data_IF_035307044245
#
_entry.id   IF_035307044245
#
_cell.length_a   1.000
_cell.length_b   1.000
_cell.length_c   1.000
_cell.angle_alpha   90.00
_cell.angle_beta   90.00
_cell.angle_gamma   90.00
#
_symmetry.space_group_name_H-M   'P 1'
#
loop_
_entity.id
_entity.type
_entity.pdbx_description
1 polymer ?
#
# COMPACT_ATOMS: atom_id res chain seq x y z
N UNK A 1 81.45 -49.25 -25.45
CA UNK A 1 80.08 -50.20 -25.78
C UNK A 1 79.34 -48.68 -25.86
N UNK A 2 78.56 -48.78 -27.57
CA UNK A 2 77.68 -48.10 -28.25
C UNK A 2 76.68 -48.32 -27.48
N UNK A 3 75.14 -47.66 -28.15
CA UNK A 3 74.43 -46.50 -27.32
C UNK A 3 73.12 -46.69 -27.48
N UNK A 4 72.73 -45.36 -27.32
CA UNK A 4 71.04 -45.09 -27.26
C UNK A 4 70.16 -45.81 -27.73
N UNK A 5 69.19 -46.07 -27.50
CA UNK A 5 67.57 -45.98 -28.22
C UNK A 5 66.04 -45.33 -27.70
N UNK A 6 65.46 -43.87 -27.90
CA UNK A 6 64.52 -43.54 -27.55
C UNK A 6 63.41 -44.66 -27.54
N UNK A 7 62.30 -44.55 -26.72
CA UNK A 7 60.83 -44.22 -27.53
C UNK A 7 60.12 -44.33 -26.56
N UNK A 8 58.96 -43.47 -26.29
CA UNK A 8 57.33 -43.49 -26.46
C UNK A 8 57.15 -43.03 -24.60
N UNK A 9 56.31 -41.97 -25.24
CA UNK A 9 55.17 -41.29 -24.05
C UNK A 9 53.84 -41.27 -24.86
N UNK A 10 52.49 -41.44 -24.51
CA UNK A 10 51.96 -41.48 -23.08
C UNK A 10 50.84 -42.51 -23.06
N UNK A 11 49.68 -41.61 -22.15
CA UNK A 11 49.17 -41.02 -20.86
C UNK A 11 48.70 -41.90 -19.88
N UNK A 12 48.35 -40.58 -18.50
CA UNK A 12 47.30 -41.16 -17.92
C UNK A 12 47.37 -40.59 -16.32
N UNK A 13 47.26 -39.88 -16.01
CA UNK A 13 47.05 -39.88 -14.60
C UNK A 13 46.47 -38.00 -14.93
N UNK A 14 45.53 -37.22 -15.35
CA UNK A 14 45.00 -36.16 -14.83
C UNK A 14 43.65 -36.34 -13.92
N UNK A 15 44.21 -36.98 -12.69
CA UNK A 15 43.06 -36.83 -11.53
C UNK A 15 42.35 -35.36 -11.25
N UNK A 16 41.45 -35.82 -11.56
CA UNK A 16 40.05 -34.47 -11.77
C UNK A 16 40.09 -33.60 -10.63
N UNK A 17 40.48 -32.27 -10.65
CA UNK A 17 39.69 -31.38 -9.22
C UNK A 17 38.01 -31.35 -9.96
N UNK A 18 38.04 -32.24 -9.21
CA UNK A 18 36.19 -31.77 -8.61
C UNK A 18 36.03 -30.00 -8.20
N UNK A 19 35.54 -29.43 -9.85
CA UNK A 19 35.28 -27.82 -9.72
C UNK A 19 34.12 -27.88 -8.41
N UNK A 20 34.94 -27.10 -7.23
CA UNK A 20 34.40 -26.29 -5.99
C UNK A 20 33.03 -26.00 -7.01
N UNK A 21 32.28 -26.17 -6.61
CA UNK A 21 30.48 -25.55 -6.45
C UNK A 21 30.99 -23.91 -5.71
N UNK A 22 30.97 -22.61 -6.98
CA UNK A 22 31.15 -21.75 -6.44
C UNK A 22 29.83 -21.10 -5.70
N UNK A 23 29.75 -21.25 -4.59
CA UNK A 23 28.70 -20.93 -3.44
C UNK A 23 28.27 -19.37 -3.72
N UNK A 24 26.93 -19.03 -4.57
CA UNK A 24 26.59 -18.21 -4.93
C UNK A 24 26.52 -17.02 -3.93
N UNK A 25 27.00 -15.37 -3.70
CA UNK A 25 26.25 -15.15 -3.08
C UNK A 25 25.02 -14.40 -3.16
N UNK A 26 24.34 -14.38 -1.78
CA UNK A 26 22.92 -14.39 -1.58
C UNK A 26 22.83 -12.43 -2.08
N UNK A 27 24.12 -11.71 -1.82
CA UNK A 27 23.77 -9.90 -2.35
C UNK A 27 23.43 -9.90 -3.72
N UNK A 28 24.04 -10.58 -4.30
CA UNK A 28 23.65 -10.52 -6.38
C UNK A 28 22.28 -10.86 -6.59
N UNK A 29 21.60 -12.44 -5.86
CA UNK A 29 20.09 -12.47 -5.92
C UNK A 29 19.44 -11.21 -5.25
N UNK A 30 19.20 -10.97 -4.09
CA UNK A 30 19.23 -9.36 -3.75
C UNK A 30 18.77 -8.42 -5.02
N UNK A 31 19.60 -8.32 -5.27
CA UNK A 31 19.43 -6.62 -5.96
C UNK A 31 18.80 -7.44 -7.34
N UNK A 32 19.23 -8.80 -7.88
CA UNK A 32 18.13 -9.34 -8.86
C UNK A 32 16.40 -9.17 -8.39
N UNK A 33 16.33 -9.49 -7.33
CA UNK A 33 14.59 -9.82 -6.47
C UNK A 33 14.18 -8.06 -7.04
N UNK A 34 15.13 -7.14 -6.67
CA UNK A 34 14.72 -5.99 -6.59
C UNK A 34 14.68 -5.27 -8.00
N UNK A 35 15.15 -6.00 -8.94
CA UNK A 35 15.06 -5.28 -10.42
C UNK A 35 14.05 -5.58 -10.75
N UNK A 36 13.98 -6.93 -10.56
CA UNK A 36 12.50 -7.65 -11.15
C UNK A 36 11.27 -6.61 -10.37
N UNK A 37 11.31 -7.10 -9.45
CA UNK A 37 10.34 -6.35 -8.60
C UNK A 37 9.76 -5.19 -8.94
N UNK A 38 10.53 -4.35 -9.52
CA UNK A 38 10.34 -2.77 -10.10
C UNK A 38 10.40 -2.42 -11.51
N UNK A 39 10.83 -3.38 -11.88
CA UNK A 39 10.59 -3.60 -13.77
C UNK A 39 11.77 -2.94 -14.14
N UNK A 40 12.60 -1.92 -13.22
CA UNK A 40 13.74 -0.66 -13.78
C UNK A 40 14.58 -0.74 -12.96
N UNK A 41 15.55 -0.48 -14.24
CA UNK A 41 17.12 -0.67 -13.22
C UNK A 41 17.33 0.66 -12.38
N UNK A 42 16.32 1.96 -12.82
CA UNK A 42 16.44 3.81 -12.20
C UNK A 42 15.73 3.29 -10.87
N UNK A 43 15.04 2.84 -11.20
CA UNK A 43 13.56 2.53 -9.37
C UNK A 43 14.55 1.78 -8.70
N UNK A 44 15.14 0.75 -9.14
CA UNK A 44 15.63 -0.38 -8.20
C UNK A 44 17.10 0.09 -7.73
N UNK A 45 17.75 1.15 -8.57
CA UNK A 45 18.77 1.71 -8.03
C UNK A 45 19.10 3.60 -6.63
N UNK A 46 17.58 3.58 -7.12
CA UNK A 46 16.87 4.54 -6.55
C UNK A 46 16.67 3.90 -4.95
N UNK A 47 15.92 3.10 -4.72
CA UNK A 47 15.50 2.12 -3.65
C UNK A 47 16.97 1.36 -3.08
N UNK A 48 17.30 1.30 -3.67
CA UNK A 48 18.83 0.27 -3.04
C UNK A 48 19.92 1.55 -2.79
N UNK A 49 19.89 2.74 -2.77
CA UNK A 49 20.98 3.74 -2.58
C UNK A 49 21.86 3.36 -3.25
N UNK A 50 21.90 2.98 -4.62
CA UNK A 50 23.23 2.78 -4.96
C UNK A 50 23.21 3.03 -6.85
N UNK A 51 24.29 3.36 -7.45
CA UNK A 51 23.89 4.24 -8.87
C UNK A 51 23.55 3.10 -10.09
N UNK A 52 22.66 3.57 -10.72
CA UNK A 52 22.30 2.22 -11.79
C UNK A 52 23.46 1.39 -12.83
N UNK A 53 24.82 1.80 -12.76
CA UNK A 53 25.71 1.22 -13.46
C UNK A 53 26.52 0.35 -12.31
N UNK A 54 26.40 0.17 -11.02
CA UNK A 54 26.84 -0.76 -10.30
C UNK A 54 25.81 -1.93 -9.89
N UNK A 55 24.67 -1.44 -10.24
CA UNK A 55 23.73 -2.77 -10.37
C UNK A 55 23.65 -3.66 -10.96
N UNK A 56 23.95 -2.36 -12.87
CA UNK A 56 23.76 -3.30 -13.69
C UNK A 56 25.06 -4.38 -13.60
N UNK A 57 25.93 -3.71 -13.22
CA UNK A 57 27.11 -4.10 -13.43
C UNK A 57 27.33 -5.66 -12.53
N UNK A 58 26.98 -5.27 -11.31
CA UNK A 58 26.60 -6.74 -10.13
C UNK A 58 25.30 -7.89 -10.68
N UNK A 59 24.70 -7.12 -11.72
CA UNK A 59 23.34 -8.24 -12.53
C UNK A 59 24.41 -9.25 -13.21
N UNK A 60 25.13 -8.72 -14.09
CA UNK A 60 25.69 -8.96 -15.27
C UNK A 60 26.80 -10.20 -14.75
N UNK A 61 27.42 -9.90 -13.55
CA UNK A 61 28.49 -10.81 -12.79
C UNK A 61 27.46 -11.73 -12.28
N UNK A 62 26.00 -11.69 -12.37
CA UNK A 62 24.88 -13.08 -11.64
C UNK A 62 25.09 -13.71 -12.78
N UNK A 63 24.56 -13.09 -13.92
CA UNK A 63 23.60 -13.76 -15.40
C UNK A 63 25.23 -14.67 -15.79
N UNK A 64 26.53 -13.57 -16.07
CA UNK A 64 27.76 -14.55 -15.97
C UNK A 64 27.88 -15.58 -15.08
N UNK A 65 28.25 -15.79 -14.19
CA UNK A 65 28.03 -16.61 -12.65
C UNK A 65 27.22 -17.76 -13.23
N UNK A 66 26.11 -17.62 -13.30
CA UNK A 66 24.93 -18.53 -13.49
C UNK A 66 25.21 -19.38 -15.16
N UNK A 67 25.18 -18.25 -16.17
CA UNK A 67 25.31 -18.94 -18.22
C UNK A 67 24.15 -18.40 -18.15
N UNK A 68 23.21 -17.40 -17.33
CA UNK A 68 21.97 -17.59 -18.06
C UNK A 68 21.21 -16.12 -17.73
N UNK A 69 20.75 -15.78 -18.80
CA UNK A 69 20.65 -14.28 -18.59
C UNK A 69 18.97 -14.05 -18.35
N UNK A 70 19.43 -13.50 -17.14
CA UNK A 70 17.93 -13.48 -15.76
C UNK A 70 16.61 -12.30 -16.51
N UNK A 71 17.58 -11.30 -17.02
CA UNK A 71 16.81 -10.14 -17.77
C UNK A 71 16.84 -9.79 -18.75
N UNK A 72 15.58 -9.06 -19.37
CA UNK A 72 15.74 -8.46 -21.07
C UNK A 72 14.75 -6.76 -20.81
N UNK A 73 15.60 -6.32 -21.93
CA UNK A 73 15.19 -4.74 -22.00
C UNK A 73 13.61 -5.04 -23.08
N UNK A 74 12.33 -4.55 -21.99
CA UNK A 74 11.41 -4.53 -23.14
C UNK A 74 11.07 -3.02 -23.12
N UNK A 75 10.20 -2.59 -23.87
CA UNK A 75 9.64 -1.03 -24.60
C UNK A 75 9.02 -0.04 -23.23
N UNK A 76 9.12 -0.97 -22.18
CA UNK A 76 7.97 -0.53 -20.66
C UNK A 76 9.36 -0.62 -19.63
N UNK A 77 10.18 -0.79 -19.86
CA UNK A 77 11.67 -1.06 -18.97
C UNK A 77 12.15 -2.81 -18.84
N UNK A 78 12.19 -3.34 -17.95
CA UNK A 78 12.82 -4.66 -17.59
C UNK A 78 11.97 -5.28 -17.39
N UNK A 79 12.13 -6.56 -18.17
CA UNK A 79 11.32 -7.84 -17.25
C UNK A 79 12.37 -9.22 -17.41
N UNK A 80 11.91 -10.09 -16.17
CA UNK A 80 12.54 -11.44 -16.66
C UNK A 80 11.93 -12.53 -17.49
N UNK A 81 13.37 -13.18 -18.03
CA UNK A 81 13.67 -14.00 -19.28
C UNK A 81 12.33 -14.98 -18.92
N UNK A 82 12.75 -16.19 -19.19
CA UNK A 82 11.47 -17.30 -18.91
C UNK A 82 12.37 -18.62 -17.69
N UNK A 83 14.09 -18.01 -18.11
CA UNK A 83 14.93 -19.11 -17.09
C UNK A 83 14.99 -18.33 -16.07
N UNK A 84 14.87 -16.51 -16.45
CA UNK A 84 15.02 -16.01 -15.27
C UNK A 84 13.38 -15.94 -14.01
N UNK A 85 12.69 -15.99 -14.64
CA UNK A 85 11.48 -16.55 -13.76
C UNK A 85 11.90 -17.69 -12.69
N UNK A 86 12.52 -18.84 -13.46
CA UNK A 86 12.57 -19.92 -12.83
C UNK A 86 13.70 -19.57 -11.72
N UNK A 87 14.72 -18.67 -11.97
CA UNK A 87 15.48 -18.55 -10.75
C UNK A 87 14.92 -17.38 -10.13
N UNK A 88 14.38 -16.52 -10.42
CA UNK A 88 13.40 -16.13 -9.67
C UNK A 88 12.57 -16.90 -8.28
N UNK A 89 11.98 -17.65 -8.27
CA UNK A 89 11.58 -18.39 -7.87
C UNK A 89 12.05 -19.15 -6.73
N UNK A 90 13.80 -19.46 -7.21
CA UNK A 90 14.34 -20.49 -6.15
C UNK A 90 15.59 -19.01 -5.11
N UNK A 91 15.35 -17.35 -5.85
CA UNK A 91 15.45 -16.34 -5.35
C UNK A 91 14.62 -15.64 -4.28
N UNK A 92 13.22 -15.78 -4.70
CA UNK A 92 12.33 -15.25 -3.33
C UNK A 92 12.07 -16.89 -2.26
N UNK A 93 12.48 -17.63 -2.58
CA UNK A 93 12.98 -18.77 -1.27
C UNK A 93 13.46 -18.89 -0.42
N UNK A 94 15.18 -18.20 -1.16
CA UNK A 94 16.29 -17.91 -0.14
C UNK A 94 15.99 -16.29 0.13
N UNK A 95 15.57 -15.86 -0.51
CA UNK A 95 14.86 -14.25 0.79
C UNK A 95 13.84 -14.83 1.43
N UNK A 96 12.90 -15.67 1.61
CA UNK A 96 12.03 -16.05 2.95
C UNK A 96 12.92 -16.55 3.59
N UNK A 97 14.04 -17.79 3.59
CA UNK A 97 14.70 -18.40 4.33
C UNK A 97 15.83 -17.19 5.21
N UNK A 98 16.15 -16.23 4.66
CA UNK A 98 16.88 -15.02 5.37
C UNK A 98 16.18 -14.48 6.49
N UNK A 99 14.59 -14.65 6.35
CA UNK A 99 13.95 -13.90 7.60
C UNK A 99 14.14 -15.20 8.65
N UNK A 100 14.43 -16.04 8.51
CA UNK A 100 14.82 -16.97 9.71
C UNK A 100 15.80 -16.98 10.49
N UNK A 101 16.76 -15.93 10.04
CA UNK A 101 17.53 -15.38 10.79
C UNK A 101 17.12 -14.07 12.03
N UNK A 102 16.10 -13.12 11.35
CA UNK A 102 15.44 -12.46 12.32
C UNK A 102 14.37 -13.15 13.07
N UNK A 103 13.76 -14.30 12.82
CA UNK A 103 12.95 -15.44 13.61
C UNK A 103 14.03 -15.64 14.92
N UNK A 104 15.08 -16.18 14.48
CA UNK A 104 16.20 -16.97 15.46
C UNK A 104 16.92 -15.67 16.40
N UNK A 105 16.92 -14.07 16.12
CA UNK A 105 17.49 -13.13 16.95
C UNK A 105 15.80 -12.81 17.49
N UNK A 106 14.82 -12.81 17.37
CA UNK A 106 13.50 -12.77 18.05
C UNK A 106 13.67 -12.83 18.80
N UNK A 107 13.71 -14.60 19.20
CA UNK A 107 13.59 -15.75 20.05
C UNK A 107 14.78 -15.39 21.21
N UNK A 108 15.80 -14.57 21.17
CA UNK A 108 17.41 -13.99 21.63
C UNK A 108 16.91 -13.20 22.92
N UNK A 109 16.00 -11.67 21.87
CA UNK A 109 15.58 -10.63 22.85
C UNK A 109 14.27 -10.53 22.54
N UNK A 110 13.66 -10.97 24.17
CA UNK A 110 12.35 -10.81 24.28
C UNK A 110 11.33 -9.47 23.74
N UNK A 111 12.47 -8.67 24.18
CA UNK A 111 11.84 -7.26 23.40
C UNK A 111 11.42 -6.88 21.91
N UNK A 112 9.93 -6.80 21.13
CA UNK A 112 10.17 -6.85 20.25
C UNK A 112 10.17 -5.79 19.68
N UNK A 113 11.03 -5.31 19.21
CA UNK A 113 11.47 -4.63 18.16
C UNK A 113 12.38 -4.27 16.81
N UNK A 114 12.10 -3.37 15.94
CA UNK A 114 12.09 -3.28 14.90
C UNK A 114 11.65 -2.91 13.51
N UNK A 115 11.76 -2.89 12.56
CA UNK A 115 10.55 -2.41 11.21
C UNK A 115 9.90 -3.71 10.71
N UNK A 116 8.76 -3.18 10.70
CA UNK A 116 7.39 -4.08 10.14
C UNK A 116 6.71 -2.83 9.28
N UNK A 117 6.56 -3.11 7.97
CA UNK A 117 6.11 -3.07 6.24
C UNK A 117 4.25 -3.12 6.51
N UNK A 118 3.51 -2.17 6.11
CA UNK A 118 2.22 -2.46 6.19
C UNK A 118 1.83 -1.68 4.72
N UNK A 119 1.63 -2.39 3.94
CA UNK A 119 0.73 -1.34 2.39
C UNK A 119 -0.72 -1.79 2.75
N UNK A 120 -0.90 -0.51 2.47
CA UNK A 120 -2.89 -0.12 2.39
C UNK A 120 -3.42 0.61 1.60
N UNK A 121 -5.04 0.34 1.51
CA UNK A 121 -5.59 1.30 0.50
C UNK A 121 -5.94 2.70 1.44
N UNK A 122 -5.68 3.87 0.67
CA UNK A 122 -4.95 5.44 0.97
C UNK A 122 -6.61 5.76 2.12
N UNK A 123 -7.46 5.21 1.57
CA UNK A 123 -8.90 5.62 2.12
C UNK A 123 -8.81 4.74 3.72
N UNK A 124 -8.27 3.57 3.64
CA UNK A 124 -8.79 2.60 5.00
C UNK A 124 -7.22 3.55 5.76
N UNK A 125 -6.16 3.17 4.95
CA UNK A 125 -5.04 3.93 5.86
C UNK A 125 -5.06 5.38 6.46
N UNK A 126 -5.48 6.40 5.75
CA UNK A 126 -5.47 7.60 6.33
C UNK A 126 -6.89 8.13 7.14
N UNK A 127 -7.72 7.25 6.89
CA UNK A 127 -8.92 7.52 7.57
C UNK A 127 -9.32 6.76 8.98
N UNK A 128 -8.75 5.08 8.55
CA UNK A 128 -8.92 4.41 9.76
C UNK A 128 -8.05 4.09 10.52
N UNK A 129 -6.99 3.30 9.85
CA UNK A 129 -5.61 2.78 10.47
C UNK A 129 -4.84 3.83 11.33
N UNK A 130 -4.42 4.87 10.46
CA UNK A 130 -3.56 5.80 11.27
C UNK A 130 -4.12 6.38 12.52
N UNK A 131 -5.61 6.89 12.67
CA UNK A 131 -5.86 7.25 13.74
C UNK A 131 -5.25 6.53 14.91
N UNK A 132 -5.69 4.98 14.79
CA UNK A 132 -5.64 4.10 15.95
C UNK A 132 -3.88 3.83 15.88
N UNK A 133 -3.44 3.84 14.53
CA UNK A 133 -1.52 3.13 14.64
C UNK A 133 -1.09 3.82 15.62
N UNK A 134 -1.55 5.23 16.42
CA UNK A 134 -0.81 5.70 17.15
C UNK A 134 -0.77 5.30 18.74
N UNK A 135 -1.83 4.77 19.20
CA UNK A 135 -1.89 4.07 20.42
C UNK A 135 -1.41 2.64 19.90
N UNK A 136 -1.60 2.02 19.18
CA UNK A 136 -0.19 0.55 19.16
C UNK A 136 0.83 1.04 18.96
N UNK A 137 1.45 1.82 18.40
CA UNK A 137 2.55 2.51 18.73
C UNK A 137 3.03 2.72 20.00
N UNK A 138 2.27 3.34 21.07
CA UNK A 138 2.74 3.86 22.44
C UNK A 138 2.60 2.92 23.29
N UNK A 139 2.21 1.34 22.64
CA UNK A 139 2.30 0.20 23.70
C UNK A 139 3.32 -0.60 22.93
N UNK A 140 4.10 -0.30 21.73
CA UNK A 140 5.23 -0.86 21.16
C UNK A 140 6.33 -0.28 20.87
N UNK A 141 6.86 0.58 21.87
CA UNK A 141 7.90 1.89 21.39
C UNK A 141 8.98 1.33 20.56
N UNK A 142 9.43 -0.16 20.80
CA UNK A 142 10.32 -0.30 19.90
C UNK A 142 10.38 -0.77 18.54
N UNK A 143 9.01 -1.18 18.25
CA UNK A 143 8.24 -0.62 16.58
C UNK A 143 8.69 0.42 15.55
N UNK A 144 9.27 0.20 14.53
CA UNK A 144 8.87 1.25 13.43
C UNK A 144 7.50 0.39 12.51
N UNK A 145 6.47 1.41 12.21
CA UNK A 145 5.51 1.08 11.77
C UNK A 145 5.94 1.71 10.02
N UNK A 146 6.28 1.16 8.97
CA UNK A 146 6.18 1.62 7.87
C UNK A 146 5.65 1.51 7.18
N UNK A 147 4.48 2.44 6.91
CA UNK A 147 2.98 2.24 6.32
C UNK A 147 3.24 3.22 5.10
N UNK A 148 2.80 1.87 3.75
CA UNK A 148 2.37 2.45 2.37
C UNK A 148 1.25 3.01 2.04
N UNK A 149 0.07 4.01 1.99
CA UNK A 149 -0.66 4.21 2.07
C UNK A 149 -0.91 4.61 0.27
N UNK A 150 -1.53 3.19 -1.18
CA UNK A 150 -1.69 3.34 -2.21
C UNK A 150 -3.23 2.91 -2.45
N UNK A 151 -3.60 3.60 -3.76
CA UNK A 151 -4.53 2.57 -4.15
C UNK A 151 -4.18 1.79 -5.08
N UNK A 152 -2.89 1.15 -5.24
CA UNK A 152 -2.80 0.36 -6.52
C UNK A 152 -2.70 -1.24 -5.00
N UNK A 153 -2.82 -2.11 -5.88
CA UNK A 153 -2.45 -3.11 -5.11
C UNK A 153 -1.19 -3.70 -4.57
N UNK A 154 -0.75 -3.58 -3.49
CA UNK A 154 0.52 -3.90 -3.05
C UNK A 154 0.92 -5.18 -3.56
N UNK A 155 2.44 -5.62 -3.74
CA UNK A 155 2.80 -7.08 -4.18
C UNK A 155 3.90 -7.50 -3.16
N UNK A 156 2.76 -8.05 -2.29
CA UNK A 156 2.89 -8.72 -0.90
C UNK A 156 3.58 -10.17 -1.57
N UNK A 157 3.75 -10.79 -2.24
CA UNK A 157 4.14 -11.97 -2.77
C UNK A 157 5.90 -11.36 -3.45
N UNK A 158 6.04 -9.96 -3.76
CA UNK A 158 7.54 -9.35 -4.18
C UNK A 158 7.78 -8.99 -2.88
N UNK A 159 7.01 -8.57 -1.59
CA UNK A 159 7.60 -8.53 -0.35
C UNK A 159 7.82 -6.75 -0.04
N UNK A 160 7.09 -5.84 -1.15
CA UNK A 160 7.32 -4.74 -0.56
C UNK A 160 6.61 -4.16 0.29
N UNK A 161 5.79 -5.65 1.41
CA UNK A 161 5.11 -5.08 2.52
C UNK A 161 5.01 -6.22 2.86
N UNK A 162 5.24 -6.63 4.62
CA UNK A 162 5.03 -7.78 5.62
C UNK A 162 4.03 -8.11 5.76
N UNK A 163 2.82 -7.48 5.57
CA UNK A 163 1.61 -7.12 5.80
C UNK A 163 0.61 -6.39 4.56
N UNK A 164 -0.17 -6.52 4.14
CA UNK A 164 -1.31 -5.46 3.58
C UNK A 164 -2.47 -5.82 3.79
N UNK A 165 -3.00 -4.95 3.84
CA UNK A 165 -4.92 -4.52 3.25
C UNK A 165 -5.49 -4.33 1.86
N UNK A 166 -6.56 -4.91 1.89
CA UNK A 166 -6.27 -4.90 0.04
C UNK A 166 -8.16 -5.36 0.08
N UNK A 167 -8.65 -4.54 -0.64
CA UNK A 167 -10.57 -4.26 -1.35
C UNK A 167 -10.53 -5.13 -2.49
N UNK A 168 -9.53 -6.16 -2.78
CA UNK A 168 -9.64 -6.76 -3.98
C UNK A 168 -9.05 -8.18 -3.06
N UNK A 169 -9.53 -9.28 -3.45
CA UNK A 169 -9.20 -10.72 -2.90
C UNK A 169 -7.83 -11.16 -3.89
N UNK A 170 -6.51 -10.95 -3.19
CA UNK A 170 -5.48 -11.85 -4.48
C UNK A 170 -5.72 -13.05 -4.85
N UNK A 171 -4.95 -13.43 -5.99
CA UNK A 171 -4.76 -14.65 -6.68
C UNK A 171 -3.88 -15.30 -6.36
N UNK A 172 -2.89 -14.87 -5.63
CA UNK A 172 -1.65 -15.13 -5.64
C UNK A 172 -1.59 -16.43 -4.01
N UNK A 173 -1.19 -17.79 -5.19
CA UNK A 173 -1.38 -18.66 -4.00
C UNK A 173 -0.53 -19.24 -2.22
N UNK A 174 0.43 -18.38 -2.85
CA UNK A 174 1.34 -18.37 -1.82
C UNK A 174 1.52 -17.55 -0.43
N UNK A 175 -0.06 -16.91 -0.86
CA UNK A 175 -0.26 -15.65 0.25
C UNK A 175 -1.11 -16.34 0.97
N UNK A 176 -0.90 -16.32 2.32
CA UNK A 176 -2.46 -16.10 3.52
C UNK A 176 -3.29 -14.88 3.14
N UNK A 177 -4.50 -14.81 2.73
CA UNK A 177 -5.82 -14.41 2.75
C UNK A 177 -6.35 -14.43 3.98
N UNK A 178 -7.24 -13.53 4.63
CA UNK A 178 -7.56 -13.59 5.74
C UNK A 178 -8.72 -12.35 5.46
N UNK A 179 -9.98 -12.85 5.38
CA UNK A 179 -11.17 -11.43 5.61
C UNK A 179 -11.20 -10.94 6.69
N UNK A 180 -10.98 -10.15 6.86
CA UNK A 180 -10.83 -9.09 8.05
C UNK A 180 -12.06 -8.31 8.42
N UNK A 181 -12.88 -7.90 7.75
CA UNK A 181 -14.32 -7.75 7.15
C UNK A 181 -14.97 -6.94 5.92
N UNK A 182 -16.18 -6.21 5.86
CA UNK A 182 -16.59 -5.95 4.41
C UNK A 182 -16.89 -4.21 4.41
N UNK A 183 -16.41 -3.87 3.67
CA UNK A 183 -16.48 -2.33 3.41
C UNK A 183 -18.02 -2.22 2.78
N UNK A 184 -19.21 -1.26 3.82
CA UNK A 184 -19.88 -0.86 2.77
C UNK A 184 -19.98 0.63 1.96
N UNK A 185 -20.49 0.75 1.08
CA UNK A 185 -20.02 2.21 0.26
C UNK A 185 -21.71 2.52 -0.23
N UNK A 186 -22.09 3.64 -0.23
CA UNK A 186 -23.41 4.35 0.06
C UNK A 186 -23.17 5.78 -0.84
N UNK A 187 -23.80 6.61 -1.16
CA UNK A 187 -24.12 7.82 -1.50
C UNK A 187 -24.16 9.24 -0.06
N UNK A 188 -23.31 10.30 -0.23
CA UNK A 188 -22.69 11.21 0.60
C UNK A 188 -22.98 12.07 -0.04
N UNK A 189 -23.37 13.49 0.81
CA UNK A 189 -23.00 14.89 0.32
C UNK A 189 -22.90 15.90 1.40
N UNK A 190 -22.23 16.88 1.62
CA UNK A 190 -22.08 17.69 2.26
C UNK A 190 -23.93 18.54 2.38
N UNK A 191 -23.90 18.76 3.86
CA UNK A 191 -25.19 19.29 4.57
C UNK A 191 -25.47 20.85 3.16
N UNK A 192 -24.63 21.61 3.37
CA UNK A 192 -24.54 23.10 2.62
C UNK A 192 -24.48 22.46 1.14
N UNK A 193 -24.04 21.24 0.33
CA UNK A 193 -24.61 21.41 -1.14
C UNK A 193 -25.93 21.13 -1.29
N UNK A 194 -26.58 20.18 -0.66
CA UNK A 194 -27.84 19.63 -0.49
C UNK A 194 -29.26 20.93 0.27
N UNK A 195 -28.60 21.23 0.96
CA UNK A 195 -29.58 23.00 0.91
C UNK A 195 -29.77 24.16 -0.70
N UNK A 196 -28.49 23.70 -1.13
CA UNK A 196 -28.65 24.49 -1.97
C UNK A 196 -29.21 24.16 -3.75
N UNK A 197 -28.92 22.60 -3.88
CA UNK A 197 -29.52 21.86 -5.03
C UNK A 197 -30.79 21.03 -4.36
N UNK A 198 -31.02 21.14 -3.39
CA UNK A 198 -32.16 19.73 -2.87
C UNK A 198 -31.39 18.40 -3.11
N UNK A 199 -32.36 17.66 -1.94
CA UNK A 199 -31.39 16.45 -1.56
C UNK A 199 -32.42 15.52 -2.74
N UNK A 200 -31.69 14.31 -3.49
CA UNK A 200 -31.94 13.45 -5.01
C UNK A 200 -32.53 11.89 -4.19
N UNK A 201 -34.11 12.33 -3.92
CA UNK A 201 -34.66 10.17 -3.40
C UNK A 201 -34.34 9.84 -4.86
N UNK A 202 -34.76 9.87 -6.11
CA UNK A 202 -34.41 8.94 -6.95
C UNK A 202 -32.99 9.16 -7.76
N UNK A 203 -32.56 7.90 -8.41
CA UNK A 203 -32.21 8.14 -9.43
C UNK A 203 -31.48 8.82 -10.93
N UNK A 204 -33.12 8.99 -11.12
CA UNK A 204 -33.37 10.45 -12.17
C UNK A 204 -32.85 11.91 -11.49
N UNK A 205 -33.13 12.32 -10.38
CA UNK A 205 -32.96 13.16 -9.68
C UNK A 205 -31.43 13.58 -9.53
N UNK A 206 -30.40 11.63 -8.99
CA UNK A 206 -29.05 12.07 -9.04
C UNK A 206 -28.84 12.77 -10.14
N UNK A 207 -28.84 12.54 -11.69
CA UNK A 207 -28.86 13.11 -12.59
C UNK A 207 -28.54 14.51 -12.66
N UNK A 208 -28.90 15.22 -11.68
CA UNK A 208 -29.34 16.73 -11.91
C UNK A 208 -28.30 17.33 -11.10
N UNK A 209 -27.43 16.48 -10.58
CA UNK A 209 -26.82 16.86 -9.44
C UNK A 209 -25.09 16.67 -9.83
N UNK A 210 -24.10 17.20 -9.14
CA UNK A 210 -22.86 17.27 -9.76
C UNK A 210 -22.06 15.59 -8.41
N UNK A 211 -21.46 15.12 -9.55
CA UNK A 211 -20.72 13.49 -9.02
C UNK A 211 -19.32 14.07 -8.53
N UNK A 212 -18.96 13.86 -7.27
CA UNK A 212 -17.09 13.61 -7.33
C UNK A 212 -17.02 12.23 -7.52
N UNK A 213 -16.38 11.77 -8.22
CA UNK A 213 -15.98 10.38 -8.50
C UNK A 213 -14.45 10.13 -8.36
N UNK A 214 -14.04 9.11 -7.62
CA UNK A 214 -12.97 8.42 -7.03
C UNK A 214 -12.64 7.00 -8.71
N UNK A 215 -11.84 7.31 -8.89
CA UNK A 215 -11.11 6.19 -9.83
C UNK A 215 -9.49 5.08 -9.32
N UNK A 216 -9.67 4.27 -8.65
CA UNK A 216 -8.49 3.82 -8.57
C UNK A 216 -8.74 2.40 -8.58
N UNK A 217 -7.19 1.39 -9.05
CA UNK A 217 -7.17 -0.03 -9.15
C UNK A 217 -7.73 -0.62 -8.13
N UNK A 218 -7.77 -0.34 -7.37
CA UNK A 218 -8.49 -1.19 -5.85
C UNK A 218 -10.41 -0.73 -5.77
N UNK A 219 -10.68 -0.21 -6.40
CA UNK A 219 -11.95 0.47 -6.73
C UNK A 219 -12.87 0.13 -7.75
N UNK A 220 -11.63 -0.12 -9.26
CA UNK A 220 -12.60 -0.43 -10.25
C UNK A 220 -13.72 -1.17 -10.26
N UNK A 221 -13.18 -2.54 -10.05
CA UNK A 221 -14.11 -3.51 -9.98
C UNK A 221 -15.65 -3.45 -9.36
N UNK A 222 -16.18 -2.31 -8.45
CA UNK A 222 -16.67 -2.45 -7.69
C UNK A 222 -17.69 -0.86 -7.70
N UNK A 223 -17.01 0.03 -8.38
CA UNK A 223 -17.36 1.20 -8.55
C UNK A 223 -17.38 2.28 -9.41
N UNK A 224 -17.36 1.27 -11.22
CA UNK A 224 -17.07 1.29 -12.54
C UNK A 224 -18.70 2.17 -12.97
N UNK A 225 -18.07 3.74 -13.45
CA UNK A 225 -18.40 4.87 -13.66
C UNK A 225 -20.03 4.32 -14.56
N UNK A 226 -19.34 3.60 -15.73
CA UNK A 226 -20.41 3.35 -16.31
C UNK A 226 -20.71 2.54 -16.05
N UNK A 227 -21.05 1.83 -15.35
CA UNK A 227 -22.21 0.72 -14.96
C UNK A 227 -22.53 1.56 -13.81
N UNK A 228 -22.53 2.98 -13.29
CA UNK A 228 -23.22 3.39 -12.53
C UNK A 228 -24.00 4.22 -13.15
N UNK A 229 -23.55 4.85 -14.43
CA UNK A 229 -24.04 6.09 -14.90
C UNK A 229 -23.93 5.51 -17.03
N UNK A 230 -24.52 5.02 -17.07
CA UNK A 230 -24.88 4.42 -18.64
C UNK A 230 -24.59 5.08 -19.47
N UNK A 231 -23.99 5.21 -20.32
CA UNK A 231 -24.37 6.66 -21.78
C UNK A 231 -23.87 7.99 -21.44
N UNK A 232 -24.01 8.26 -19.76
CA UNK A 232 -23.86 9.97 -19.50
C UNK A 232 -22.67 10.11 -19.68
N UNK A 233 -21.97 11.26 -20.03
CA UNK A 233 -20.89 12.07 -20.57
C UNK A 233 -19.92 12.57 -19.15
N UNK A 234 -18.76 12.34 -18.57
CA UNK A 234 -18.26 12.96 -17.60
C UNK A 234 -18.11 14.55 -17.10
N UNK A 235 -17.70 14.84 -18.30
CA UNK A 235 -17.75 16.48 -18.79
C UNK A 235 -18.55 16.90 -18.12
N UNK A 236 -18.72 18.10 -17.48
CA UNK A 236 -20.24 18.66 -16.76
C UNK A 236 -21.00 17.81 -16.20
N UNK A 237 -21.07 16.62 -16.04
CA UNK A 237 -21.48 15.60 -14.86
C UNK A 237 -20.92 15.69 -13.67
N UNK A 238 -19.43 15.08 -14.12
CA UNK A 238 -18.34 14.94 -12.89
C UNK A 238 -17.99 16.57 -12.82
N UNK A 239 -17.91 17.15 -11.45
CA UNK A 239 -17.32 18.05 -11.23
C UNK A 239 -15.71 17.60 -10.73
N UNK A 240 -15.30 17.00 -9.62
CA UNK A 240 -13.97 16.01 -9.23
C UNK A 240 -14.12 15.16 -10.01
N UNK A 241 -12.14 14.71 -10.30
CA UNK A 241 -12.65 13.14 -10.65
C UNK A 241 -10.69 12.97 -9.47
N UNK A 242 -10.55 12.10 -8.91
CA UNK A 242 -9.87 11.99 -8.32
C UNK A 242 -9.03 10.53 -7.87
N UNK A 243 -7.81 9.82 -8.05
CA UNK A 243 -7.59 8.36 -7.73
C UNK A 243 -6.88 8.05 -5.99
N UNK A 244 -7.39 9.48 -4.49
CA UNK A 244 -6.98 9.82 -3.66
C UNK A 244 -8.37 9.95 -3.12
N UNK A 245 -8.54 8.94 -1.76
CA UNK A 245 -9.68 8.74 -1.00
C UNK A 245 -9.93 10.20 -0.31
N UNK A 246 -9.15 10.71 0.17
CA UNK A 246 -8.82 12.14 0.78
C UNK A 246 -8.94 13.07 0.36
N UNK A 247 -9.03 13.29 -1.10
CA UNK A 247 -9.02 14.17 -2.01
C UNK A 247 -10.69 14.13 -2.13
N UNK A 248 -11.21 12.74 -2.60
CA UNK A 248 -12.78 12.34 -2.75
C UNK A 248 -13.65 12.73 -1.51
N UNK A 249 -12.98 12.39 -0.52
CA UNK A 249 -13.50 12.86 0.50
C UNK A 249 -13.92 14.41 1.02
N UNK A 250 -12.70 14.92 0.77
CA UNK A 250 -12.81 16.71 1.08
C UNK A 250 -13.51 17.15 -0.20
N UNK A 251 -13.66 16.63 -1.52
CA UNK A 251 -14.31 17.22 -2.57
C UNK A 251 -15.92 17.49 -1.96
N UNK A 252 -16.33 16.27 -1.27
CA UNK A 252 -17.60 16.00 -1.19
C UNK A 252 -17.81 16.70 0.29
N UNK A 253 -17.57 16.70 0.92
CA UNK A 253 -17.52 17.25 2.27
C UNK A 253 -17.58 19.07 2.12
N UNK A 254 -16.63 19.78 1.31
CA UNK A 254 -16.98 20.55 0.33
C UNK A 254 -17.75 21.07 -0.14
N UNK A 255 -18.90 20.68 -0.71
CA UNK A 255 -19.71 20.57 -1.39
C UNK A 255 -19.01 20.83 -3.44
N UNK A 256 -18.94 19.78 -3.67
CA UNK A 256 -18.18 20.16 -4.85
C UNK A 256 -19.54 18.52 -5.42
N UNK A 257 -20.06 18.19 -4.55
CA UNK A 257 -21.13 17.48 -5.10
C UNK A 257 -21.40 15.87 -4.24
N UNK A 258 -22.05 15.11 -4.84
CA UNK A 258 -22.26 13.93 -4.01
C UNK A 258 -20.95 12.90 -4.99
N UNK A 259 -20.74 11.76 -3.92
CA UNK A 259 -20.19 10.50 -3.79
C UNK A 259 -20.47 9.50 -3.19
N UNK A 260 -19.80 8.47 -3.65
CA UNK A 260 -19.85 7.12 -2.89
C UNK A 260 -18.74 7.20 -1.61
N UNK A 261 -18.75 7.04 -0.64
CA UNK A 261 -18.09 7.23 0.83
C UNK A 261 -18.35 5.87 1.56
N UNK A 262 -17.26 5.52 2.13
CA UNK A 262 -17.97 4.21 3.02
C UNK A 262 -18.63 4.73 4.17
N UNK A 263 -19.43 3.76 4.93
CA UNK A 263 -20.43 3.95 5.88
C UNK A 263 -19.91 4.59 6.99
N UNK A 264 -18.71 4.32 7.09
CA UNK A 264 -18.09 5.06 8.17
C UNK A 264 -17.54 6.54 8.39
N UNK A 265 -18.40 6.97 7.51
CA UNK A 265 -17.45 8.27 6.42
C UNK A 265 -18.06 9.21 7.56
N UNK A 266 -19.66 9.40 8.30
CA UNK A 266 -19.53 10.48 9.37
C UNK A 266 -18.35 10.60 10.41
N UNK A 267 -17.54 9.33 11.23
CA UNK A 267 -16.92 9.27 11.95
C UNK A 267 -15.81 9.65 11.77
N UNK A 268 -15.48 10.05 10.78
CA UNK A 268 -14.30 10.71 10.29
C UNK A 268 -13.86 12.38 10.60
N UNK A 269 -15.16 12.89 10.79
CA UNK A 269 -15.05 14.34 11.52
C UNK A 269 -15.24 15.35 10.78
N UNK A 270 -15.39 15.75 9.50
CA UNK A 270 -16.22 16.32 8.14
C UNK A 270 -17.65 15.95 8.36
N UNK A 271 -18.26 17.30 8.12
CA UNK A 271 -20.04 17.28 7.97
C UNK A 271 -20.41 16.32 6.78
N UNK A 272 -20.50 15.36 6.66
CA UNK A 272 -21.05 14.43 5.80
C UNK A 272 -22.12 14.32 6.02
N UNK A 273 -23.53 13.97 5.38
CA UNK A 273 -24.66 12.94 5.43
C UNK A 273 -24.92 11.71 4.28
N UNK A 274 -25.25 11.11 4.50
CA UNK A 274 -26.10 9.57 3.58
C UNK A 274 -26.68 10.32 2.84
N UNK A 275 -27.02 10.24 1.57
CA UNK A 275 -28.13 10.25 0.60
C UNK A 275 -28.71 9.05 0.39
N UNK A 276 -29.89 8.61 0.74
CA UNK A 276 -30.27 7.54 0.58
C UNK A 276 -31.17 6.94 -0.68
N UNK A 277 -30.08 6.45 -1.40
CA UNK A 277 -30.46 6.44 -2.96
C UNK A 277 -30.05 4.52 -3.32
N UNK A 278 -30.93 3.91 -4.35
CA UNK A 278 -30.68 2.32 -4.55
C UNK A 278 -29.12 2.12 -4.91
N UNK A 279 -28.50 2.77 -4.83
CA UNK A 279 -26.80 3.00 -4.91
C UNK A 279 -25.86 1.95 -3.86
N UNK A 280 -25.94 0.83 -3.71
CA UNK A 280 -24.98 0.61 -2.23
C UNK A 280 -23.89 -1.08 -3.05
N UNK A 281 -22.64 -0.60 -2.66
CA UNK A 281 -21.46 -1.21 -2.73
C UNK A 281 -20.92 -2.03 -1.88
N UNK A 282 -20.56 -3.20 -1.95
CA UNK A 282 -19.67 -3.83 -1.42
C UNK A 282 -18.18 -4.39 -1.78
N UNK A 283 -17.12 -4.53 -0.90
CA UNK A 283 -16.18 -5.27 -1.15
C UNK A 283 -15.74 -5.83 0.08
N UNK A 284 -14.98 -7.03 0.37
CA UNK A 284 -14.39 -8.06 1.29
C UNK A 284 -12.96 -6.96 1.50
N UNK A 285 -12.87 -6.46 3.03
CA UNK A 285 -11.25 -6.18 3.32
C UNK A 285 -10.30 -7.53 3.57
N UNK A 286 -9.63 -8.06 3.12
CA UNK A 286 -8.19 -8.72 3.34
C UNK A 286 -7.39 -8.16 3.43
N UNK A 287 -7.11 -9.18 4.50
CA UNK A 287 -5.49 -9.00 5.24
C UNK A 287 -4.63 -10.19 4.46
N UNK A 288 -3.85 -9.70 3.91
CA UNK A 288 -2.84 -9.96 2.99
C UNK A 288 -1.41 -10.41 3.77
N UNK A 289 -0.44 -11.86 3.80
CA UNK A 289 0.94 -11.67 4.66
C UNK A 289 1.41 -12.92 3.37
N UNK A 290 2.66 -12.93 3.73
CA UNK A 290 3.46 -14.51 3.75
C UNK A 290 3.51 -15.20 4.70
N UNK A 291 3.08 -16.94 4.90
CA UNK A 291 3.02 -17.50 5.72
C UNK A 291 4.53 -17.44 7.16
N UNK A 292 5.98 -17.03 6.25
CA UNK A 292 6.75 -16.60 7.02
C UNK A 292 6.64 -15.34 7.57
N UNK A 293 6.55 -14.58 7.11
CA UNK A 293 6.64 -13.57 7.82
C UNK A 293 5.34 -13.27 9.30
N UNK A 294 4.69 -13.96 9.29
CA UNK A 294 3.58 -14.60 10.22
C UNK A 294 4.51 -15.26 11.58
N UNK A 295 5.20 -15.93 11.63
CA UNK A 295 6.02 -16.21 11.95
C UNK A 295 7.34 -15.25 13.02
N UNK A 296 7.20 -14.26 12.50
CA UNK A 296 8.19 -13.06 12.93
C UNK A 296 7.50 -12.38 14.19
N UNK A 297 7.78 -12.34 15.51
CA UNK A 297 7.12 -11.72 16.30
C UNK A 297 6.63 -10.43 16.24
N UNK A 298 7.46 -9.51 15.73
CA UNK A 298 7.06 -8.13 15.80
C UNK A 298 5.95 -7.80 14.37
N UNK A 299 5.81 -8.49 13.06
CA UNK A 299 4.86 -8.79 12.12
C UNK A 299 3.57 -9.05 12.74
N UNK A 300 3.58 -10.46 13.39
CA UNK A 300 2.44 -11.14 14.09
C UNK A 300 1.48 -10.28 15.04
N UNK A 301 2.39 -9.34 15.77
CA UNK A 301 2.03 -8.10 16.93
C UNK A 301 0.88 -6.98 16.00
N UNK A 302 1.69 -6.95 14.68
CA UNK A 302 0.79 -5.92 14.18
C UNK A 302 -0.25 -6.49 13.46
N UNK A 303 -0.58 -7.51 12.65
CA UNK A 303 -1.31 -8.59 12.07
C UNK A 303 -2.53 -8.57 13.25
N UNK A 304 -2.18 -9.22 14.42
CA UNK A 304 -3.21 -9.75 15.49
C UNK A 304 -3.98 -7.93 16.05
N UNK A 305 -2.79 -7.07 16.19
CA UNK A 305 -3.40 -5.51 15.96
C UNK A 305 -4.55 -5.43 14.66
N UNK A 306 -3.77 -5.40 13.77
CA UNK A 306 -5.13 -5.23 12.61
C UNK A 306 -6.34 -5.76 12.63
N UNK A 307 -6.42 -6.99 13.01
CA UNK A 307 -7.83 -7.99 12.88
C UNK A 307 -8.63 -7.34 13.67
N UNK A 308 -8.01 -7.12 14.86
CA UNK A 308 -8.50 -6.38 16.06
C UNK A 308 -9.15 -5.21 15.60
N UNK A 309 -8.39 -4.60 15.00
CA UNK A 309 -9.20 -3.00 14.24
C UNK A 309 -10.18 -3.02 13.82
N UNK A 310 -10.16 -3.93 13.13
CA UNK A 310 -11.54 -4.06 12.18
C UNK A 310 -12.71 -4.85 12.43
N UNK A 311 -13.10 -5.29 13.90
CA UNK A 311 -13.68 -6.24 14.58
C UNK A 311 -14.80 -5.89 14.35
N UNK A 312 -15.95 -6.19 13.86
CA UNK A 312 -17.40 -6.54 14.18
C UNK A 312 -18.19 -6.35 14.79
N UNK A 313 -18.16 -6.72 15.85
CA UNK A 313 -18.53 -6.38 17.27
C UNK A 313 -17.85 -5.01 18.03
N UNK A 314 -17.02 -4.76 17.78
CA UNK A 314 -16.29 -3.29 18.33
C UNK A 314 -16.73 -1.77 16.77
N UNK A 315 -16.94 -2.68 15.65
CA UNK A 315 -17.27 -1.61 14.62
C UNK A 315 -18.61 -2.10 13.67
N UNK A 316 -19.40 -1.95 13.90
CA UNK A 316 -20.48 -2.73 13.39
C UNK A 316 -20.77 -2.62 11.68
N UNK A 317 -19.68 -1.25 11.69
CA UNK A 317 -19.34 -0.59 9.82
C UNK A 317 -19.01 -1.89 9.07
N UNK A 318 -18.10 -2.63 9.64
CA UNK A 318 -17.23 -3.77 8.98
C UNK A 318 -18.39 -5.21 9.16
N UNK A 319 -18.78 -5.52 9.40
CA UNK A 319 -20.18 -6.66 9.70
C UNK A 319 -20.72 -7.11 7.94
N UNK A 320 -20.77 -8.61 7.92
CA UNK A 320 -21.14 -8.99 6.55
C UNK A 320 -22.43 -8.12 6.28
N UNK A 321 -23.04 -7.87 7.12
CA UNK A 321 -24.51 -7.28 6.84
C UNK A 321 -24.62 -5.65 6.76
N UNK A 322 -25.56 -5.02 5.84
CA UNK A 322 -25.12 -3.71 5.72
C UNK A 322 -26.19 -3.14 6.86
N UNK A 323 -24.98 -2.00 7.35
CA UNK A 323 -26.00 -0.84 8.68
C UNK A 323 -26.18 0.12 7.86
N UNK A 324 -26.65 0.82 8.18
CA UNK A 324 -27.36 2.10 7.94
C UNK A 324 -26.37 3.15 8.66
N UNK A 325 -26.10 4.19 8.08
CA UNK A 325 -25.30 4.91 9.01
C UNK A 325 -25.83 5.87 9.79
N UNK A 326 -26.96 5.94 9.66
CA UNK A 326 -28.15 6.38 10.71
C UNK A 326 -28.36 5.77 11.96
N UNK A 327 -28.05 4.86 11.48
CA UNK A 327 -28.31 3.33 12.91
C UNK A 327 -27.33 3.38 13.79
N UNK A 328 -26.16 3.85 13.60
CA UNK A 328 -24.50 3.63 13.99
C UNK A 328 -25.06 3.95 15.57
N UNK A 329 -24.56 2.89 16.85
CA UNK A 329 -23.96 4.00 17.79
C UNK A 329 -23.75 5.17 18.06
N UNK A 330 -24.12 6.26 18.23
CA UNK A 330 -23.55 7.50 19.04
C UNK A 330 -22.56 7.77 19.45
N UNK A 331 -22.07 6.66 20.09
CA UNK A 331 -20.52 6.45 20.39
C UNK A 331 -19.71 6.22 19.50
N UNK A 332 -19.84 5.56 18.52
CA UNK A 332 -19.40 5.26 17.27
C UNK A 332 -19.27 5.74 16.56
N UNK A 333 -20.24 7.46 16.13
CA UNK A 333 -20.32 8.29 15.60
C UNK A 333 -19.30 9.57 15.68
N UNK A 334 -18.67 9.26 16.84
CA UNK A 334 -17.52 10.33 17.48
C UNK A 334 -17.76 11.51 17.78
N UNK A 335 -17.34 11.60 18.91
CA UNK A 335 -16.74 13.40 19.08
C UNK A 335 -15.68 13.35 17.94
N UNK A 336 -15.99 14.32 17.46
CA UNK A 336 -15.04 15.18 16.28
C UNK A 336 -13.65 14.84 16.42
N UNK A 337 -13.07 14.32 15.29
CA UNK A 337 -11.29 13.95 14.66
C UNK A 337 -11.47 15.73 15.40
N UNK A 338 -10.35 15.90 16.28
CA UNK A 338 -10.17 17.32 16.34
C UNK A 338 -9.74 18.05 14.95
N UNK A 339 -10.59 19.21 14.78
CA UNK A 339 -10.90 19.98 13.27
C UNK A 339 -9.21 20.33 12.92
N UNK A 340 -8.52 19.27 12.34
CA UNK A 340 -6.84 19.34 11.75
C UNK A 340 -6.81 20.48 11.16
N UNK A 341 -7.72 21.56 10.39
CA UNK A 341 -7.63 22.96 10.34
C UNK A 341 -8.71 23.93 11.04
N UNK A 342 -8.73 24.09 12.35
CA UNK A 342 -9.95 24.58 12.87
C UNK A 342 -9.44 25.82 12.69
N UNK A 343 -7.93 26.03 13.28
CA UNK A 343 -6.76 26.56 13.61
C UNK A 343 -6.10 27.57 11.82
N UNK A 344 -6.39 27.29 11.11
CA UNK A 344 -5.81 27.91 9.78
C UNK A 344 -7.39 28.68 8.85
N UNK A 345 -8.22 28.58 9.63
CA UNK A 345 -9.31 29.70 9.09
C UNK A 345 -9.35 31.00 10.53
N UNK A 346 -8.70 31.39 11.06
CA UNK A 346 -8.48 32.34 12.25
C UNK A 346 -7.38 33.41 12.36
N UNK A 347 -6.47 33.13 10.91
CA UNK A 347 -5.91 34.41 10.23
C UNK A 347 -6.57 34.82 9.03
N UNK A 348 -7.56 35.50 9.47
CA UNK A 348 -8.15 36.12 8.33
C UNK A 348 -8.89 37.51 8.50
N UNK A 349 -7.80 38.49 9.05
CA UNK A 349 -8.46 39.67 8.69
C UNK A 349 -9.91 40.18 9.44
N UNK A 350 -9.95 40.35 10.74
CA UNK A 350 -10.76 41.84 11.09
C UNK A 350 -9.52 43.24 11.24
N UNK A 351 -10.26 43.72 10.51
CA UNK A 351 -9.62 45.45 10.13
C UNK A 351 -10.81 45.83 11.01
N UNK A 352 -10.84 46.85 11.95
CA UNK A 352 -9.14 47.78 12.36
C UNK A 352 -9.53 48.33 13.62
N UNK A 353 -8.73 48.65 14.81
CA UNK A 353 -8.16 48.94 15.81
C UNK A 353 -6.89 49.00 15.84
N UNK A 354 -6.62 50.41 15.13
CA UNK A 354 -4.75 50.94 15.43
C UNK A 354 -4.64 50.58 17.39
N UNK A 355 -3.06 50.32 17.44
CA UNK A 355 -2.07 50.93 18.08
C UNK A 355 -1.07 51.14 17.19
N UNK A 356 -0.39 52.66 17.20
CA UNK A 356 1.15 52.71 16.95
C UNK A 356 2.01 51.88 17.99
N UNK A 357 2.99 51.85 17.40
CA UNK A 357 4.63 51.95 17.78
C UNK A 357 5.44 51.22 18.37
N UNK A 358 6.48 51.02 17.40
CA UNK A 358 7.96 51.13 17.15
C UNK A 358 8.81 49.50 16.60
N UNK A 359 9.31 49.19 16.28
CA UNK A 359 10.63 48.88 16.24
C UNK A 359 11.22 47.45 16.15
N UNK A 360 11.59 46.99 14.90
CA UNK A 360 12.76 46.67 14.33
C UNK A 360 12.90 45.34 14.92
N UNK A 361 13.14 44.00 13.56
CA UNK A 361 14.39 43.44 14.02
C UNK A 361 14.22 42.47 12.69
N UNK A 362 14.86 42.11 11.54
CA UNK A 362 15.05 41.54 10.66
C UNK A 362 15.83 39.74 10.76
N UNK A 363 15.65 39.16 11.24
CA UNK A 363 16.53 37.91 10.91
C UNK A 363 16.73 36.51 9.97
N UNK A 364 16.28 37.24 9.01
CA UNK A 364 16.97 36.29 7.60
C UNK A 364 17.59 36.89 6.27
N UNK A 365 19.07 37.15 6.78
CA UNK A 365 19.85 37.72 5.71
C UNK A 365 21.04 36.87 6.04
N UNK A 366 20.52 35.39 4.90
CA UNK A 366 21.75 34.40 4.14
C UNK A 366 20.76 32.74 3.79
#
# INVERSE_FOLDING_TARGET
MYPQRERGVPPGERGGAVAAHAAIDWEPIRLFLEVARRGSFRSAADALGMSVNVLRRRIGELESALDIKLLTRHVDGVRTTEEGKRILAAAQRMEQASFGVLRERDQIDPAITGEVRLAITEGLGAFWIVPRLVEFQRRNPGLLVDISCAMKSADVLRMEADVAIQLTRPTAKDLKVVKIGRLHVMPFAAPAYLDRHGTPATFEELLKHKIVLQLADQVADFADYDRIFPGIPQPGFVAIRSNVSSTHYWAIARGAGLGLLPTYAQAIGARVVPVDLPLRMQCDICLTYHPDAAKIARVRRLIDWMIAAFDPDRFPWFRDDFIHPRDFPADLAGAPVASLFEGFAGMGGGVGGTPDGASSADPFGL
#
